data_IF_522063645210
#
_entry.id   IF_522063645210
#
_cell.length_a   1.000
_cell.length_b   1.000
_cell.length_c   1.000
_cell.angle_alpha   90.00
_cell.angle_beta   90.00
_cell.angle_gamma   90.00
#
_symmetry.space_group_name_H-M   'P 1'
#
loop_
_entity.id
_entity.type
_entity.pdbx_description
1 polymer ?
#
# COMPACT_ATOMS: atom_id res chain seq x y z
N UNK A 1 -7.83 7.46 -18.96
CA UNK A 1 -6.82 8.73 -18.74
C UNK A 1 -7.44 9.30 -17.15
N UNK A 2 -6.75 8.44 -16.12
CA UNK A 2 -7.42 9.35 -14.82
C UNK A 2 -6.09 9.75 -14.43
N UNK A 3 -5.75 11.45 -14.21
CA UNK A 3 -5.10 11.75 -13.77
C UNK A 3 -5.43 12.16 -11.97
N UNK A 4 -5.10 11.06 -11.52
CA UNK A 4 -5.59 10.66 -10.30
C UNK A 4 -4.93 11.65 -8.67
N UNK A 5 -4.65 12.63 -9.79
CA UNK A 5 -3.84 13.82 -8.72
C UNK A 5 -4.75 14.80 -8.27
N UNK A 6 -5.18 14.26 -6.88
CA UNK A 6 -5.86 14.81 -5.85
C UNK A 6 -4.98 16.75 -4.99
N UNK A 7 -5.87 17.42 -5.55
CA UNK A 7 -4.88 18.94 -4.80
C UNK A 7 -5.79 19.01 -3.35
N UNK A 8 -4.39 19.28 -2.56
CA UNK A 8 -4.68 19.48 -1.05
C UNK A 8 -3.65 20.54 -0.50
N UNK A 9 -4.49 21.53 0.20
CA UNK A 9 -4.13 22.48 0.85
C UNK A 9 -3.05 21.94 1.96
N UNK A 10 -1.66 22.48 2.15
CA UNK A 10 -0.89 22.15 3.19
C UNK A 10 -0.31 23.22 3.99
N UNK A 11 -0.47 23.57 5.21
CA UNK A 11 0.10 24.41 6.16
C UNK A 11 1.73 24.00 6.82
N UNK A 12 2.99 24.95 6.62
CA UNK A 12 3.90 25.03 7.17
C UNK A 12 3.44 24.89 8.48
N UNK A 13 4.90 23.90 8.99
CA UNK A 13 4.82 24.33 11.00
C UNK A 13 6.24 24.07 11.35
N UNK A 14 5.89 25.21 11.99
CA UNK A 14 7.23 25.69 12.87
C UNK A 14 6.92 25.05 14.36
N UNK A 15 6.34 24.77 14.81
CA UNK A 15 6.45 23.91 16.19
C UNK A 15 6.44 22.07 16.50
N UNK A 16 7.30 21.68 16.67
CA UNK A 16 8.13 20.76 16.87
C UNK A 16 7.68 19.68 17.80
N UNK A 17 7.59 18.09 18.09
CA UNK A 17 7.74 17.57 19.17
C UNK A 17 6.25 17.28 19.15
N UNK A 18 6.31 16.03 20.69
CA UNK A 18 5.10 15.37 20.99
C UNK A 18 3.54 16.05 21.59
N UNK A 19 3.99 17.30 22.05
CA UNK A 19 2.82 18.03 22.87
C UNK A 19 2.23 19.13 21.05
N UNK A 20 3.12 19.96 20.71
CA UNK A 20 2.98 19.82 19.14
C UNK A 20 1.66 19.48 18.23
N UNK A 21 2.26 18.15 17.86
CA UNK A 21 1.48 17.14 17.03
C UNK A 21 0.23 16.28 17.76
N UNK A 22 0.41 16.26 19.19
CA UNK A 22 -0.91 16.03 19.65
C UNK A 22 -2.15 17.45 19.20
N UNK A 23 -1.55 18.59 19.88
CA UNK A 23 -2.51 19.63 19.83
C UNK A 23 -3.00 19.41 18.12
N UNK A 24 -2.39 19.52 17.42
CA UNK A 24 -2.78 19.60 15.43
C UNK A 24 -3.43 18.19 15.21
N UNK A 25 -2.93 16.82 16.07
CA UNK A 25 -4.54 16.28 15.57
C UNK A 25 -5.60 16.76 16.71
N UNK A 26 -5.67 17.02 17.94
CA UNK A 26 -6.66 17.39 18.46
C UNK A 26 -8.08 18.39 17.31
N UNK A 27 -6.92 19.42 16.89
CA UNK A 27 -7.53 20.11 16.28
C UNK A 27 -7.82 19.70 14.84
N UNK A 28 -8.19 18.84 14.11
CA UNK A 28 -8.16 17.94 12.89
C UNK A 28 -7.09 18.16 11.72
N UNK A 29 -5.89 18.10 11.91
CA UNK A 29 -4.81 18.31 11.34
C UNK A 29 -3.64 16.98 11.87
N UNK A 30 -3.15 16.27 10.49
CA UNK A 30 -2.23 15.74 10.27
C UNK A 30 -1.04 15.95 10.02
N UNK A 31 0.16 15.52 11.47
CA UNK A 31 1.59 16.51 10.94
C UNK A 31 1.61 15.28 9.96
N UNK A 32 2.57 15.36 9.05
CA UNK A 32 3.02 14.85 7.77
C UNK A 32 4.61 15.24 7.44
N UNK A 33 5.35 14.60 6.87
CA UNK A 33 7.10 15.22 6.30
C UNK A 33 7.01 14.71 4.85
N UNK A 34 7.62 15.74 4.15
CA UNK A 34 7.84 15.74 2.88
C UNK A 34 9.26 15.52 2.57
N UNK A 35 9.55 14.44 2.14
CA UNK A 35 11.25 14.10 1.27
C UNK A 35 11.17 13.66 0.23
N UNK A 36 12.62 13.94 -0.35
CA UNK A 36 12.99 13.70 -1.76
C UNK A 36 14.27 14.43 -2.14
N UNK A 37 14.52 13.72 -3.50
CA UNK A 37 14.89 14.64 -4.32
C UNK A 37 16.19 15.43 -3.94
N UNK A 38 16.96 15.29 -3.19
CA UNK A 38 18.21 16.11 -2.51
C UNK A 38 17.54 17.11 -1.82
N UNK A 39 16.06 17.42 -1.78
CA UNK A 39 15.67 18.52 -1.05
C UNK A 39 15.61 18.46 0.54
N UNK A 40 16.10 19.50 1.40
CA UNK A 40 15.69 19.36 2.61
C UNK A 40 13.93 18.76 2.98
N UNK A 41 13.78 18.26 4.81
CA UNK A 41 12.48 17.42 4.50
C UNK A 41 11.59 18.86 5.17
N UNK A 42 10.56 19.08 4.32
CA UNK A 42 9.70 19.82 4.73
C UNK A 42 8.63 18.98 5.68
N UNK A 43 8.24 20.21 6.79
CA UNK A 43 7.33 19.77 8.22
C UNK A 43 5.82 20.20 7.60
N UNK A 44 5.18 20.02 7.48
CA UNK A 44 3.46 20.41 6.91
C UNK A 44 2.47 19.50 8.05
N UNK A 45 1.37 20.42 7.43
CA UNK A 45 0.09 20.00 8.54
C UNK A 45 -0.84 19.63 7.32
N UNK A 46 -1.89 19.11 7.56
CA UNK A 46 -2.74 18.56 6.41
C UNK A 46 -4.18 17.96 7.15
N UNK A 47 -5.29 18.34 6.30
CA UNK A 47 -6.67 18.63 6.90
C UNK A 47 -6.88 17.06 7.31
N UNK A 48 -7.38 16.76 8.03
CA UNK A 48 -7.47 15.07 8.56
C UNK A 48 -8.52 14.68 7.93
N UNK A 49 -9.95 14.96 7.69
CA UNK A 49 -10.54 14.15 6.67
C UNK A 49 -10.50 14.17 4.66
N UNK A 50 -10.22 15.76 4.48
CA UNK A 50 -9.58 14.99 2.99
C UNK A 50 -8.43 13.87 2.54
N UNK A 51 -7.38 14.47 3.77
CA UNK A 51 -6.24 13.43 3.95
C UNK A 51 -6.76 11.73 4.11
N UNK A 52 -7.28 11.72 4.87
CA UNK A 52 -7.82 10.24 5.01
C UNK A 52 -8.85 9.67 3.62
N UNK A 53 -9.36 10.29 2.88
CA UNK A 53 -10.56 9.69 1.84
C UNK A 53 -9.25 9.70 0.73
N UNK A 54 -8.17 10.36 0.63
CA UNK A 54 -6.92 9.95 -0.35
C UNK A 54 -6.35 8.67 0.44
N UNK A 55 -6.21 8.89 1.32
CA UNK A 55 -5.33 7.80 1.79
C UNK A 55 -5.90 5.96 2.24
N UNK A 56 -7.43 6.22 1.44
CA UNK A 56 -7.87 4.86 1.32
C UNK A 56 -7.61 3.78 -0.09
N UNK A 57 -6.75 4.46 -0.71
CA UNK A 57 -6.11 4.23 -2.13
C UNK A 57 -5.02 3.90 -1.71
N UNK A 58 -4.53 3.06 -2.06
CA UNK A 58 -2.82 2.82 -2.21
C UNK A 58 -1.81 3.53 -2.95
N UNK A 59 -0.96 4.07 -2.79
CA UNK A 59 0.09 4.82 -3.08
C UNK A 59 -0.37 6.02 -4.25
N UNK A 60 -1.52 6.25 -3.32
CA UNK A 60 -2.47 8.29 -4.06
C UNK A 60 -0.85 9.03 -4.14
N UNK A 61 -1.16 10.08 -5.83
CA UNK A 61 -0.22 10.65 -5.89
C UNK A 61 -1.36 12.25 -5.22
N UNK A 62 -0.55 13.47 -4.89
CA UNK A 62 -1.24 14.43 -4.17
C UNK A 62 -0.37 15.53 -4.78
N UNK A 63 -1.12 16.67 -4.98
CA UNK A 63 -0.64 18.08 -5.45
C UNK A 63 -0.89 18.45 -4.09
N UNK A 64 0.13 18.82 -3.51
CA UNK A 64 0.02 19.70 -2.01
C UNK A 64 0.44 21.10 -2.87
N UNK A 65 -0.40 22.22 -2.35
CA UNK A 65 -0.44 23.35 -2.02
C UNK A 65 0.20 24.00 -0.80
N UNK A 66 1.64 24.63 -1.04
CA UNK A 66 2.17 24.95 0.59
C UNK A 66 2.66 26.36 0.11
N UNK A 67 1.30 27.33 1.02
CA UNK A 67 1.82 28.59 0.75
C UNK A 67 1.68 29.36 -0.63
N UNK A 68 0.72 28.76 -1.76
CA UNK A 68 0.82 29.41 -2.79
C UNK A 68 1.93 28.35 -3.86
N UNK A 69 2.88 27.62 -2.89
CA UNK A 69 3.65 26.66 -4.20
C UNK A 69 3.23 25.05 -4.60
N UNK A 70 2.76 24.87 -5.61
CA UNK A 70 2.43 23.74 -6.33
C UNK A 70 3.31 22.17 -5.91
N UNK A 71 3.29 21.32 -4.82
CA UNK A 71 4.65 20.57 -5.31
C UNK A 71 3.88 18.66 -5.00
N UNK A 72 4.11 18.26 -6.08
CA UNK A 72 3.41 16.66 -6.49
C UNK A 72 3.97 15.84 -5.66
N UNK A 73 3.37 14.94 -4.92
CA UNK A 73 4.34 14.01 -3.76
C UNK A 73 2.95 12.33 -3.28
N UNK A 74 3.69 11.48 -3.33
CA UNK A 74 3.40 10.24 -3.19
C UNK A 74 3.33 9.61 -2.05
N UNK A 75 2.23 9.83 -1.27
CA UNK A 75 1.93 8.75 0.04
C UNK A 75 2.77 7.63 -0.01
N UNK A 76 3.89 7.04 0.58
CA UNK A 76 5.16 6.71 1.13
C UNK A 76 4.35 5.63 2.25
N UNK A 77 4.08 6.29 3.47
CA UNK A 77 4.19 5.50 4.55
C UNK A 77 2.48 6.00 5.43
N UNK A 78 1.95 5.53 5.45
CA UNK A 78 0.93 5.97 6.47
C UNK A 78 1.06 5.23 8.10
N UNK A 79 0.68 6.03 9.07
CA UNK A 79 1.19 5.21 10.47
C UNK A 79 -0.24 5.84 10.81
N UNK A 80 -1.24 5.10 11.34
CA UNK A 80 -2.40 4.65 12.24
C UNK A 80 -2.39 4.61 13.66
N UNK A 81 -2.70 4.89 14.54
CA UNK A 81 -3.37 3.78 15.81
C UNK A 81 -4.21 2.74 15.46
N UNK A 82 -3.62 1.57 15.87
CA UNK A 82 -4.24 0.75 16.03
C UNK A 82 -5.77 0.47 17.11
N UNK A 83 -6.03 1.18 17.64
CA UNK A 83 -7.19 1.41 18.32
C UNK A 83 -7.75 2.26 17.88
N UNK A 84 -7.96 3.12 18.08
CA UNK A 84 -8.75 4.32 17.92
C UNK A 84 -8.72 4.74 16.02
N UNK A 85 -7.94 4.19 15.32
CA UNK A 85 -7.78 4.07 13.99
C UNK A 85 -7.47 5.68 13.21
N UNK A 86 -7.38 6.71 14.39
CA UNK A 86 -6.89 7.48 13.87
C UNK A 86 -5.48 7.56 13.13
N UNK A 87 -5.27 8.36 11.99
CA UNK A 87 -3.97 8.32 11.24
C UNK A 87 -2.82 9.70 12.00
N UNK A 88 -1.98 9.56 12.58
CA UNK A 88 -0.78 9.62 13.41
C UNK A 88 -0.20 10.67 12.71
N UNK A 89 0.61 10.17 11.72
CA UNK A 89 1.68 10.31 10.68
C UNK A 89 1.47 9.90 9.23
N UNK A 90 2.19 10.56 8.39
CA UNK A 90 2.38 10.43 6.91
C UNK A 90 3.55 11.05 6.55
N UNK A 91 4.38 10.46 5.83
CA UNK A 91 5.35 10.57 5.13
C UNK A 91 4.70 10.09 3.19
N UNK A 92 5.41 11.77 2.86
CA UNK A 92 5.43 11.66 1.56
C UNK A 92 6.62 11.83 0.55
N UNK A 93 6.82 11.39 -0.38
CA UNK A 93 8.04 11.51 -1.16
C UNK A 93 7.55 12.66 -2.07
N UNK A 94 8.37 13.61 -2.31
CA UNK A 94 8.18 14.22 -3.82
C UNK A 94 8.81 13.29 -4.73
N UNK A 95 8.03 13.99 -5.84
CA UNK A 95 7.94 13.00 -7.43
C UNK A 95 7.79 14.25 -8.89
N UNK A 96 9.05 13.58 -9.30
CA UNK A 96 8.96 14.32 -10.73
C UNK A 96 8.20 13.80 -11.61
N UNK A 97 7.94 14.44 -12.19
CA UNK A 97 7.20 13.54 -13.76
C UNK A 97 8.00 12.76 -14.23
N UNK A 98 7.99 11.54 -15.14
CA UNK A 98 8.61 11.17 -15.84
C UNK A 98 9.82 10.16 -15.19
N UNK A 99 9.69 10.66 -14.27
CA UNK A 99 10.69 9.48 -13.63
C UNK A 99 10.13 8.21 -12.68
N UNK A 100 11.04 6.97 -13.29
CA UNK A 100 10.53 6.23 -12.29
C UNK A 100 10.38 5.89 -10.64
N UNK A 101 9.45 5.16 -10.22
CA UNK A 101 9.48 5.17 -8.64
C UNK A 101 9.21 3.72 -7.91
N UNK A 102 10.08 3.22 -6.90
CA UNK A 102 10.11 2.18 -6.47
C UNK A 102 8.71 1.81 -5.42
N UNK A 103 7.72 1.49 -5.62
CA UNK A 103 6.46 1.44 -4.88
C UNK A 103 5.88 -0.01 -4.43
N UNK A 104 5.27 0.01 -3.31
CA UNK A 104 4.75 -1.34 -3.01
C UNK A 104 3.14 -1.66 -3.44
N UNK A 105 2.56 -2.73 -4.10
CA UNK A 105 1.23 -2.26 -4.60
C UNK A 105 0.62 -3.92 -4.16
N UNK A 106 -0.74 -3.47 -3.54
CA UNK A 106 -1.35 -4.90 -2.89
C UNK A 106 -1.39 -5.79 -4.19
N UNK A 107 -1.24 -6.91 -4.11
CA UNK A 107 -1.81 -8.29 -4.50
C UNK A 107 -3.15 -8.41 -4.16
N UNK A 108 -4.04 -8.35 -5.45
CA UNK A 108 -5.47 -9.11 -5.28
C UNK A 108 -5.44 -10.33 -6.15
N UNK A 109 -6.09 -11.21 -5.49
CA UNK A 109 -6.56 -12.42 -5.86
C UNK A 109 -8.07 -12.85 -6.10
N UNK A 110 -7.91 -13.18 -7.56
CA UNK A 110 -9.35 -13.15 -8.28
C UNK A 110 -9.13 -15.06 -8.78
N UNK A 111 -10.46 -15.39 -8.65
CA UNK A 111 -10.95 -16.97 -8.78
C UNK A 111 -10.93 -17.88 -7.53
N UNK A 112 -11.21 -19.12 -8.13
CA UNK A 112 -11.14 -19.83 -7.14
C UNK A 112 -10.19 -21.14 -7.19
N UNK A 113 -9.75 -21.71 -6.54
CA UNK A 113 -8.53 -22.75 -6.49
C UNK A 113 -9.54 -24.12 -6.89
N UNK A 114 -9.09 -25.45 -7.13
CA UNK A 114 -10.01 -26.71 -7.27
C UNK A 114 -10.39 -27.26 -6.34
N UNK A 115 -11.51 -27.55 -5.94
CA UNK A 115 -12.42 -27.78 -4.59
C UNK A 115 -11.27 -29.40 -3.77
N UNK A 116 -11.46 -28.84 -2.86
CA UNK A 116 -10.73 -29.70 -2.03
C UNK A 116 -9.05 -28.99 -1.48
N UNK A 117 -8.70 -27.31 -2.09
CA UNK A 117 -7.65 -26.88 -2.07
C UNK A 117 -7.59 -25.43 -1.47
N UNK A 118 -6.79 -24.97 -0.52
CA UNK A 118 -6.59 -24.25 0.11
C UNK A 118 -5.20 -22.83 -0.21
N UNK A 119 -5.29 -21.80 -0.90
CA UNK A 119 -4.82 -20.55 -1.11
C UNK A 119 -4.41 -19.86 -0.54
N UNK A 120 -3.09 -20.31 -0.08
CA UNK A 120 -2.41 -19.36 0.97
C UNK A 120 -1.72 -18.26 -0.22
N UNK A 121 -1.66 -16.92 0.54
CA UNK A 121 -1.50 -15.73 0.07
C UNK A 121 0.07 -15.49 1.30
N UNK A 122 1.25 -16.00 0.79
CA UNK A 122 2.55 -15.63 1.22
C UNK A 122 2.84 -13.47 1.71
N UNK A 123 2.70 -13.53 0.49
CA UNK A 123 2.89 -12.20 -0.12
C UNK A 123 2.09 -10.61 -0.19
N UNK A 124 1.63 -10.59 0.59
CA UNK A 124 0.48 -9.38 -0.07
C UNK A 124 0.62 -8.16 -0.72
N UNK A 125 1.43 -7.78 -0.72
CA UNK A 125 2.85 -6.60 -1.54
C UNK A 125 3.60 -7.18 -1.91
N UNK A 126 3.95 -6.53 -3.57
CA UNK A 126 5.03 -6.45 -4.21
C UNK A 126 5.54 -5.14 -4.72
N UNK A 127 6.63 -5.20 -4.69
CA UNK A 127 7.48 -4.13 -5.02
C UNK A 127 8.01 -4.23 -6.79
N UNK A 128 7.19 -2.76 -7.13
CA UNK A 128 7.60 -2.50 -8.88
C UNK A 128 7.90 -1.64 -9.07
N UNK A 129 8.96 -1.25 -9.74
CA UNK A 129 9.32 0.13 -10.31
C UNK A 129 8.58 0.70 -11.07
N UNK A 130 8.21 1.51 -11.06
CA UNK A 130 6.58 2.54 -12.12
C UNK A 130 6.77 3.77 -12.51
N UNK A 131 6.38 4.30 -13.44
CA UNK A 131 6.64 5.55 -13.80
C UNK A 131 5.82 6.17 -12.99
N UNK A 132 5.98 7.15 -12.32
CA UNK A 132 5.01 7.99 -11.47
C UNK A 132 4.09 8.33 -11.50
N UNK A 133 3.93 8.32 -12.75
CA UNK A 133 2.52 8.93 -13.53
C UNK A 133 1.45 7.68 -13.50
N UNK A 134 1.99 6.83 -13.72
CA UNK A 134 1.07 5.25 -13.77
C UNK A 134 0.95 4.26 -12.95
N UNK A 135 0.80 5.03 -11.60
CA UNK A 135 0.84 3.76 -10.42
C UNK A 135 -0.54 2.89 -10.66
N UNK A 136 0.11 1.72 -10.50
CA UNK A 136 -1.78 0.91 -11.08
C UNK A 136 -1.80 0.53 -9.02
N UNK A 137 -3.35 0.12 -9.12
CA UNK A 137 -4.05 0.56 -7.79
C UNK A 137 -3.25 -1.00 -6.99
N UNK A 138 -3.96 -1.99 -7.49
CA UNK A 138 -3.51 -3.70 -7.33
C UNK A 138 -2.81 -4.42 -8.80
N UNK A 139 -1.98 -5.28 -8.37
CA UNK A 139 -1.90 -6.12 -9.18
C UNK A 139 -2.63 -7.38 -8.87
N UNK A 140 -3.34 -8.09 -10.12
CA UNK A 140 -4.55 -9.33 -9.80
C UNK A 140 -3.49 -10.48 -10.65
N UNK A 141 -4.01 -11.32 -9.45
CA UNK A 141 -3.21 -12.85 -9.75
C UNK A 141 -4.60 -13.90 -9.75
N UNK A 142 -4.55 -14.88 -11.23
CA UNK A 142 -5.80 -15.33 -10.85
C UNK A 142 -5.11 -16.95 -10.58
N UNK A 143 -6.06 -17.64 -9.70
CA UNK A 143 -5.83 -18.93 -8.88
C UNK A 143 -6.60 -19.80 -9.89
N UNK A 144 -7.81 -19.21 -11.18
CA UNK A 144 -8.51 -19.94 -11.97
C UNK A 144 -8.21 -21.74 -11.83
N UNK A 145 -8.80 -22.45 -10.94
CA UNK A 145 -8.20 -23.73 -11.37
C UNK A 145 -6.75 -24.35 -11.06
N UNK A 146 -5.94 -23.72 -9.99
CA UNK A 146 -4.97 -23.90 -9.72
C UNK A 146 -5.29 -25.46 -8.70
N UNK A 147 -4.00 -26.34 -9.24
CA UNK A 147 -4.06 -27.75 -8.42
C UNK A 147 -3.50 -27.41 -6.86
N UNK A 148 -3.54 -28.46 -6.06
CA UNK A 148 -2.66 -28.84 -5.24
C UNK A 148 -1.32 -28.44 -5.42
N UNK A 149 -0.50 -28.39 -4.83
CA UNK A 149 1.26 -28.45 -4.44
C UNK A 149 1.63 -27.26 -5.94
N UNK A 150 0.84 -26.20 -6.32
CA UNK A 150 1.26 -24.99 -7.40
C UNK A 150 1.60 -24.04 -6.31
N UNK A 151 2.87 -23.23 -6.94
CA UNK A 151 3.65 -21.69 -6.39
C UNK A 151 3.55 -20.96 -7.17
N UNK A 152 2.75 -19.95 -7.03
CA UNK A 152 2.86 -18.56 -8.49
C UNK A 152 4.08 -17.52 -7.71
N UNK A 153 4.89 -17.44 -8.47
CA UNK A 153 6.36 -16.49 -8.11
C UNK A 153 5.98 -15.09 -8.67
N UNK A 154 6.54 -14.82 -8.15
CA UNK A 154 6.90 -12.92 -8.71
C UNK A 154 6.74 -12.62 -10.01
N UNK A 155 7.67 -13.94 -10.73
CA UNK A 155 7.74 -13.40 -12.36
C UNK A 155 6.46 -14.47 -13.04
N UNK A 156 5.69 -14.80 -12.87
CA UNK A 156 5.05 -15.47 -13.74
C UNK A 156 3.63 -14.29 -13.42
N UNK A 157 3.84 -13.39 -12.65
CA UNK A 157 2.64 -12.60 -12.40
C UNK A 157 2.54 -11.70 -13.72
N UNK A 158 1.21 -10.96 -14.29
CA UNK A 158 1.28 -10.60 -15.10
C UNK A 158 2.07 -8.83 -14.67
N UNK A 159 2.29 -8.49 -15.46
CA UNK A 159 2.90 -6.69 -14.91
C UNK A 159 2.02 -6.06 -15.37
N UNK A 160 1.48 -4.77 -14.86
CA UNK A 160 0.92 -3.71 -15.46
C UNK A 160 1.99 -3.21 -16.70
N UNK A 161 1.41 -2.57 -18.05
CA UNK A 161 2.05 -1.61 -19.14
C UNK A 161 3.11 -0.73 -17.82
N UNK A 162 4.64 -0.90 -18.43
CA UNK A 162 5.56 0.02 -17.80
C UNK A 162 6.21 -0.62 -16.01
N UNK A 163 5.49 -1.37 -15.93
CA UNK A 163 6.25 -1.56 -14.75
C UNK A 163 7.18 -3.14 -14.79
N UNK A 164 8.19 -2.65 -13.97
CA UNK A 164 9.49 -3.53 -13.91
C UNK A 164 9.30 -4.33 -12.53
N UNK A 165 9.60 -5.23 -12.38
CA UNK A 165 9.45 -6.19 -11.06
C UNK A 165 10.80 -5.95 -9.91
N UNK A 166 10.58 -4.85 -8.92
CA UNK A 166 11.97 -4.88 -7.91
C UNK A 166 11.97 -5.77 -7.01
N UNK A 167 11.36 -7.09 -6.59
CA UNK A 167 11.73 -7.81 -6.02
C UNK A 167 12.52 -9.35 -6.48
N UNK A 168 12.46 -9.67 -5.73
CA UNK A 168 13.18 -11.24 -6.15
C UNK A 168 12.44 -11.83 -7.46
N UNK A 169 12.73 -12.39 -8.39
CA UNK A 169 11.81 -13.57 -9.18
C UNK A 169 11.01 -14.85 -8.63
N UNK A 170 12.19 -15.30 -7.54
CA UNK A 170 11.26 -16.46 -7.13
C UNK A 170 10.73 -15.94 -5.83
N UNK A 171 10.62 -15.03 -5.40
CA UNK A 171 9.67 -14.35 -4.39
C UNK A 171 8.30 -15.39 -4.63
N UNK A 172 7.45 -16.05 -3.60
CA UNK A 172 6.83 -16.99 -3.54
C UNK A 172 5.55 -15.67 -3.06
N UNK A 173 4.61 -15.61 -3.92
CA UNK A 173 3.07 -14.85 -3.68
C UNK A 173 1.93 -15.81 -3.36
N UNK A 174 1.79 -16.77 -4.49
CA UNK A 174 0.64 -17.76 -3.17
C UNK A 174 1.51 -19.24 -3.40
N UNK A 175 0.62 -19.97 -2.64
CA UNK A 175 1.00 -21.53 -2.48
C UNK A 175 -0.66 -22.04 -2.54
N UNK A 176 -0.70 -23.36 -3.23
CA UNK A 176 -2.05 -23.81 -3.58
C UNK A 176 -2.28 -25.11 -2.37
N UNK A 177 -2.28 -25.24 -1.20
CA UNK A 177 -2.22 -26.50 -0.30
C UNK A 177 -3.68 -27.22 -0.79
N UNK A 178 -2.98 -28.51 -0.35
CA UNK A 178 -4.46 -29.19 0.04
C UNK A 178 -4.63 -29.27 1.17
N UNK A 179 -6.52 -28.80 1.69
CA UNK A 179 -7.22 -28.81 2.28
C UNK A 179 -7.49 -29.64 3.24
N UNK A 180 -6.15 -29.82 4.61
CA UNK A 180 -6.97 -31.16 5.38
C UNK A 180 -8.02 -30.80 5.65
N UNK A 181 -9.29 -31.51 5.18
CA UNK A 181 -10.60 -32.20 6.02
C UNK A 181 -9.91 -32.20 7.10
N UNK A 182 -10.79 -31.85 8.23
CA UNK A 182 -10.83 -32.56 9.62
C UNK A 182 -11.19 -33.66 9.55
N UNK A 183 -10.12 -34.45 9.92
CA UNK A 183 -9.83 -36.15 9.99
C UNK A 183 -9.65 -36.21 11.55
N UNK A 184 -10.37 -34.92 12.41
CA UNK A 184 -9.73 -35.18 13.42
C UNK A 184 -11.08 -35.21 14.77
N UNK A 185 -12.22 -35.38 14.00
CA UNK A 185 -13.20 -35.79 14.69
C UNK A 185 -13.96 -36.85 14.83
N UNK A 186 -13.21 -38.11 14.23
CA UNK A 186 -13.14 -39.48 14.65
C UNK A 186 -12.78 -40.43 14.88
N UNK A 187 -11.89 -40.50 15.35
CA UNK A 187 -10.64 -40.65 16.70
C UNK A 187 -10.91 -40.76 17.81
N UNK A 188 -11.60 -39.97 18.52
CA UNK A 188 -12.11 -40.10 19.72
C UNK A 188 -13.13 -40.24 20.57
N UNK A 189 -13.88 -40.68 19.59
CA UNK A 189 -15.14 -41.51 20.50
C UNK A 189 -15.24 -43.07 20.07
N UNK A 190 -13.61 -43.88 20.10
CA UNK A 190 -13.60 -45.36 19.87
C UNK A 190 -12.85 -45.91 20.48
N UNK A 191 -12.16 -44.82 21.57
CA UNK A 191 -10.95 -45.51 22.31
C UNK A 191 -11.64 -45.14 24.00
N UNK A 192 -12.58 -45.65 24.56
CA UNK A 192 -12.52 -46.79 26.33
C UNK A 192 -12.53 -45.84 26.92
#
# INVERSE_FOLDING_TARGET
>A
MADNSVNLDAELRTSFGKGAARKLRAAGKIPAVIYGHGTEPKHVSLPTHATGLIVRHSNALINLNIDGAEELVLVREVQKDPVLRIIEHIDLAVVVKGEKVEVEIPVHVEGDSAPGTLANVETNTLRLLVAATNIPANVVVSIAGATEGQHVFAKDVVLPEGAELADEADTLIIHVAAAQAAAEEETEAAAE
#
